data_IF_137762987127
#
_entry.id   IF_137762987127
#
_cell.length_a   1.000
_cell.length_b   1.000
_cell.length_c   1.000
_cell.angle_alpha   90.00
_cell.angle_beta   90.00
_cell.angle_gamma   90.00
#
_symmetry.space_group_name_H-M   'P 1'
#
loop_
_entity.id
_entity.type
_entity.pdbx_description
1 polymer ?
#
# COMPACT_ATOMS: atom_id res chain seq x y z
N UNK A 1 -7.73 17.78 -15.83
CA UNK A 1 -7.06 16.17 -15.80
C UNK A 1 -6.57 15.93 -17.00
N UNK A 2 -5.71 15.65 -17.19
CA UNK A 2 -4.85 14.99 -18.89
C UNK A 2 -5.55 13.56 -18.98
N UNK A 3 -6.28 13.39 -20.07
CA UNK A 3 -6.65 12.12 -20.87
C UNK A 3 -5.66 10.85 -21.01
N UNK A 4 -4.11 12.01 -20.69
CA UNK A 4 -2.39 11.48 -21.54
C UNK A 4 -2.25 10.14 -20.62
N UNK A 5 -2.35 9.03 -20.77
CA UNK A 5 -1.60 7.99 -19.94
C UNK A 5 -0.08 8.17 -19.59
N UNK A 6 0.27 8.71 -20.82
CA UNK A 6 1.67 8.65 -20.80
C UNK A 6 2.69 10.11 -19.90
N UNK A 7 1.60 11.25 -19.53
CA UNK A 7 1.87 11.78 -18.22
C UNK A 7 2.38 11.77 -16.95
N UNK A 8 2.45 10.26 -16.87
CA UNK A 8 2.84 9.74 -15.47
C UNK A 8 4.15 9.26 -15.81
N UNK A 9 4.64 9.11 -17.08
CA UNK A 9 6.07 8.52 -17.80
C UNK A 9 6.68 9.69 -17.99
N UNK A 10 8.45 9.94 -18.47
CA UNK A 10 8.77 11.05 -18.68
C UNK A 10 10.13 10.47 -19.59
N UNK A 11 11.11 11.02 -20.54
CA UNK A 11 12.09 10.34 -21.39
C UNK A 11 13.54 11.23 -20.60
N UNK A 12 14.47 10.82 -20.42
CA UNK A 12 15.53 11.11 -19.78
C UNK A 12 16.84 10.30 -20.43
N UNK A 13 17.32 11.01 -21.19
CA UNK A 13 18.97 10.35 -21.42
C UNK A 13 18.79 8.83 -22.30
N UNK A 14 17.71 8.77 -23.06
CA UNK A 14 17.29 7.44 -23.87
C UNK A 14 16.68 6.17 -22.65
N UNK A 15 16.08 6.48 -21.36
CA UNK A 15 15.37 6.03 -20.43
C UNK A 15 14.45 6.55 -20.20
N UNK A 16 13.35 5.31 -19.77
CA UNK A 16 11.67 5.81 -19.11
C UNK A 16 11.63 6.24 -17.89
N UNK A 17 11.14 7.28 -17.43
CA UNK A 17 11.28 7.83 -16.17
C UNK A 17 9.85 7.59 -15.97
N UNK A 18 9.47 6.80 -14.54
CA UNK A 18 8.22 7.09 -13.84
C UNK A 18 8.37 8.20 -12.96
N UNK A 19 7.69 9.55 -13.12
CA UNK A 19 7.50 10.50 -12.62
C UNK A 19 7.13 10.40 -11.24
N UNK A 20 6.38 9.51 -11.09
CA UNK A 20 6.08 9.42 -9.50
C UNK A 20 7.09 8.85 -8.59
N UNK A 21 7.82 7.74 -8.76
CA UNK A 21 8.85 7.43 -8.38
C UNK A 21 10.25 7.89 -8.61
N UNK A 22 10.71 8.42 -9.67
CA UNK A 22 11.97 8.66 -10.16
C UNK A 22 12.29 7.37 -10.90
N UNK A 23 12.06 6.31 -10.65
CA UNK A 23 12.74 5.15 -11.34
C UNK A 23 13.18 5.24 -13.08
N UNK A 24 13.72 4.83 -13.26
CA UNK A 24 14.57 4.71 -14.77
C UNK A 24 14.70 3.71 -15.40
N UNK A 25 13.96 3.55 -16.28
CA UNK A 25 13.83 1.97 -17.06
C UNK A 25 14.40 1.68 -18.49
N UNK A 26 14.79 1.10 -18.58
CA UNK A 26 15.42 0.43 -19.78
C UNK A 26 14.52 0.27 -20.52
N UNK A 27 13.97 1.09 -21.90
CA UNK A 27 12.81 0.48 -22.80
C UNK A 27 13.29 -0.96 -23.55
N UNK A 28 14.78 -1.02 -23.74
CA UNK A 28 14.87 -2.20 -24.49
C UNK A 28 15.56 -3.69 -23.24
N UNK A 29 14.69 -3.24 -22.07
CA UNK A 29 15.11 -4.52 -21.33
C UNK A 29 13.88 -5.68 -21.05
N UNK A 30 14.87 -7.30 -21.27
CA UNK A 30 13.89 -7.74 -21.79
C UNK A 30 13.13 -7.96 -20.79
N UNK A 31 13.11 -7.99 -19.65
CA UNK A 31 12.31 -8.30 -18.10
C UNK A 31 11.01 -7.48 -18.36
N UNK A 32 11.24 -5.85 -18.34
CA UNK A 32 10.57 -4.70 -18.45
C UNK A 32 9.99 -5.49 -19.70
N UNK A 33 9.82 -5.95 -20.88
CA UNK A 33 9.26 -6.09 -22.18
C UNK A 33 8.05 -7.28 -22.02
N UNK A 34 8.75 -8.09 -20.86
CA UNK A 34 7.94 -9.28 -20.59
C UNK A 34 6.72 -8.87 -19.52
N UNK A 35 7.03 -8.07 -18.47
CA UNK A 35 6.15 -7.26 -17.45
C UNK A 35 4.57 -6.51 -18.28
N UNK A 36 5.58 -5.04 -19.35
CA UNK A 36 4.86 -4.97 -20.03
C UNK A 36 3.51 -5.74 -20.81
N UNK A 37 3.87 -6.57 -21.44
CA UNK A 37 3.38 -7.64 -21.94
C UNK A 37 2.22 -8.60 -21.18
N UNK A 38 2.73 -9.18 -20.13
CA UNK A 38 2.03 -9.74 -19.38
C UNK A 38 0.58 -8.51 -18.73
N UNK A 39 1.42 -7.10 -18.43
CA UNK A 39 0.27 -6.57 -18.32
C UNK A 39 -0.95 -6.07 -19.01
N UNK A 40 -0.29 -6.00 -20.34
CA UNK A 40 -1.52 -5.48 -21.54
C UNK A 40 -2.24 -7.14 -21.85
N UNK A 41 -1.37 -8.29 -21.72
CA UNK A 41 -2.21 -9.70 -21.27
C UNK A 41 -3.70 -9.68 -19.90
N UNK A 42 -3.16 -9.34 -19.33
CA UNK A 42 -3.90 -9.00 -18.15
C UNK A 42 -5.39 -7.87 -18.31
N UNK A 43 -5.04 -6.69 -18.78
CA UNK A 43 -5.68 -6.08 -18.93
C UNK A 43 -6.66 -5.99 -19.98
N UNK A 44 -6.39 -6.83 -21.21
CA UNK A 44 -6.90 -7.43 -22.04
C UNK A 44 -8.42 -8.97 -21.65
N UNK A 45 -8.00 -9.70 -20.82
CA UNK A 45 -8.82 -10.36 -20.06
C UNK A 45 -9.60 -9.47 -19.27
N UNK A 46 -9.08 -8.82 -18.13
CA UNK A 46 -9.84 -8.45 -17.40
C UNK A 46 -11.17 -7.17 -18.25
N UNK A 47 -10.63 -7.02 -19.47
CA UNK A 47 -11.63 -6.22 -20.21
C UNK A 47 -12.89 -7.02 -20.91
N UNK A 48 -12.41 -8.09 -21.01
CA UNK A 48 -13.46 -9.27 -21.75
C UNK A 48 -14.35 -9.64 -20.76
N UNK A 49 -13.98 -9.78 -19.52
CA UNK A 49 -14.69 -10.39 -18.26
C UNK A 49 -15.58 -9.07 -17.55
N UNK A 50 -15.41 -7.88 -18.17
CA UNK A 50 -16.28 -6.67 -17.48
C UNK A 50 -17.70 -7.39 -17.25
N UNK A 51 -18.51 -7.21 -15.98
CA UNK A 51 -19.26 -6.97 -16.14
C UNK A 51 -20.33 -5.57 -17.36
N UNK A 52 -21.81 -5.68 -17.31
CA UNK A 52 -22.41 -4.49 -17.97
C UNK A 52 -22.08 -3.29 -16.58
N UNK A 53 -21.91 -2.08 -17.01
CA UNK A 53 -21.63 -0.60 -15.86
C UNK A 53 -22.96 -0.39 -15.75
N UNK A 54 -23.36 -1.30 -14.14
CA UNK A 54 -24.73 -1.23 -13.37
C UNK A 54 -24.09 -0.72 -11.79
N UNK A 55 -23.09 -0.38 -11.79
CA UNK A 55 -22.80 -0.53 -10.24
C UNK A 55 -22.62 1.37 -10.20
N UNK A 56 -21.80 1.69 -9.33
CA UNK A 56 -21.79 3.14 -9.15
C UNK A 56 -20.88 3.98 -9.65
N UNK A 57 -21.33 5.26 -9.83
CA UNK A 57 -20.63 6.15 -10.77
C UNK A 57 -19.15 6.76 -9.31
N UNK A 58 -18.04 6.28 -9.95
CA UNK A 58 -16.94 6.51 -8.76
C UNK A 58 -16.24 7.95 -9.60
N UNK A 59 -15.77 8.60 -8.49
CA UNK A 59 -14.58 9.85 -8.86
C UNK A 59 -13.11 9.61 -8.34
N UNK A 60 -12.22 9.33 -8.78
CA UNK A 60 -10.93 9.71 -8.47
C UNK A 60 -10.57 10.45 -8.29
N UNK A 61 -10.03 11.45 -7.17
CA UNK A 61 -10.01 12.82 -6.88
C UNK A 61 -8.75 12.79 -5.36
N UNK A 62 -7.91 13.89 -5.83
CA UNK A 62 -7.22 14.73 -6.76
C UNK A 62 -6.58 14.34 -7.94
N UNK A 63 -6.36 13.10 -8.18
CA UNK A 63 -5.39 12.90 -9.24
C UNK A 63 -6.96 11.46 -9.67
N UNK A 64 -6.65 10.93 -11.26
CA UNK A 64 -7.07 9.62 -11.62
C UNK A 64 -6.51 8.43 -11.84
N UNK A 65 -7.48 7.66 -11.07
CA UNK A 65 -6.72 6.20 -11.04
C UNK A 65 -6.76 6.13 -12.81
N UNK A 66 -5.40 5.14 -12.72
CA UNK A 66 -5.00 4.60 -14.06
C UNK A 66 -5.04 3.65 -14.06
N UNK A 67 -5.60 2.57 -15.09
CA UNK A 67 -5.29 0.92 -15.21
C UNK A 67 -4.52 -0.05 -14.64
N UNK A 68 -3.44 0.71 -14.24
CA UNK A 68 -2.20 -0.05 -13.59
C UNK A 68 -2.12 -0.27 -12.14
N UNK A 69 -3.07 1.10 -11.67
CA UNK A 69 -3.20 0.83 -10.73
C UNK A 69 -4.19 -0.18 -10.23
N UNK A 70 -4.13 -0.27 -9.07
CA UNK A 70 -4.92 -2.22 -8.78
C UNK A 70 -6.44 -1.60 -8.24
N UNK A 71 -6.95 -0.30 -7.51
CA UNK A 71 -8.33 0.35 -7.80
C UNK A 71 -8.92 0.16 -8.65
N UNK A 72 -8.34 0.29 -10.11
CA UNK A 72 -9.04 0.92 -11.43
C UNK A 72 -9.52 -0.64 -11.91
N UNK A 73 -8.70 -1.33 -12.16
CA UNK A 73 -9.70 -2.76 -12.37
C UNK A 73 -10.55 -3.35 -11.22
N UNK A 74 -10.29 -2.80 -9.91
CA UNK A 74 -11.46 -3.53 -8.83
C UNK A 74 -12.35 -2.70 -9.42
N UNK A 75 -12.54 -1.56 -9.66
CA UNK A 75 -14.01 -0.27 -9.80
C UNK A 75 -14.78 -1.11 -10.89
N UNK A 76 -13.50 -1.20 -11.91
CA UNK A 76 -14.27 -1.94 -13.50
C UNK A 76 -15.16 -3.27 -12.84
N UNK A 77 -14.25 -4.03 -12.46
CA UNK A 77 -15.04 -5.63 -11.99
C UNK A 77 -16.46 -5.17 -11.39
N UNK A 78 -16.35 -4.60 -10.73
CA UNK A 78 -17.47 -4.27 -9.44
C UNK A 78 -18.62 -3.61 -10.87
N UNK A 79 -18.20 -3.73 -11.91
CA UNK A 79 -19.19 -2.95 -12.79
C UNK A 79 -19.53 -1.52 -12.40
N UNK A 80 -18.57 -0.66 -11.86
CA UNK A 80 -18.33 0.72 -11.60
C UNK A 80 -18.66 1.66 -12.81
N UNK A 81 -19.09 2.83 -13.01
CA UNK A 81 -18.78 3.73 -14.07
C UNK A 81 -17.64 4.89 -13.27
N UNK A 82 -16.51 5.07 -14.07
CA UNK A 82 -15.81 6.26 -14.05
C UNK A 82 -15.66 7.50 -14.41
N UNK A 83 -16.10 8.78 -13.65
CA UNK A 83 -16.02 9.94 -14.03
C UNK A 83 -15.09 11.01 -13.20
N UNK A 84 -15.01 12.01 -14.66
CA UNK A 84 -14.04 13.00 -14.09
C UNK A 84 -14.80 14.09 -13.10
N UNK A 85 -15.94 13.72 -13.36
CA UNK A 85 -16.97 15.05 -12.46
C UNK A 85 -17.50 14.78 -11.09
N UNK A 86 -16.97 15.01 -10.34
CA UNK A 86 -17.55 14.29 -8.49
C UNK A 86 -18.91 14.87 -8.47
N UNK A 87 -19.84 15.65 -9.07
CA UNK A 87 -21.10 16.21 -8.63
C UNK A 87 -21.82 15.39 -9.54
N UNK A 88 -21.47 13.78 -10.35
CA UNK A 88 -21.94 12.87 -10.88
C UNK A 88 -21.61 11.64 -10.24
N UNK A 89 -20.71 11.60 -9.31
CA UNK A 89 -20.50 10.73 -8.54
C UNK A 89 -20.95 10.50 -7.52
N UNK A 90 -21.41 8.70 -7.74
CA UNK A 90 -22.08 8.09 -5.71
C UNK A 90 -20.84 7.67 -4.75
N UNK A 91 -19.73 7.88 -5.40
CA UNK A 91 -18.40 7.57 -4.87
C UNK A 91 -17.51 8.37 -5.02
N UNK A 92 -16.86 9.39 -4.20
CA UNK A 92 -15.54 9.95 -4.39
C UNK A 92 -14.13 9.31 -3.72
N UNK A 93 -13.21 8.87 -4.42
CA UNK A 93 -12.26 8.13 -3.48
C UNK A 93 -11.34 8.87 -3.71
N UNK A 94 -10.28 9.42 -2.54
CA UNK A 94 -9.32 9.74 -2.40
C UNK A 94 -7.86 8.93 -3.19
N UNK A 95 -7.60 9.81 -4.25
CA UNK A 95 -6.91 9.05 -4.99
C UNK A 95 -5.36 9.74 -4.73
N UNK A 96 -4.12 9.75 -4.56
CA UNK A 96 -2.73 10.54 -4.61
C UNK A 96 -1.79 9.87 -4.18
N UNK A 97 -0.76 9.78 -4.61
CA UNK A 97 1.00 9.38 -4.14
C UNK A 97 1.50 10.38 -3.43
N UNK A 98 0.66 10.31 -2.15
CA UNK A 98 1.46 11.43 -1.30
C UNK A 98 1.27 10.81 0.16
N UNK A 99 2.25 10.89 0.82
CA UNK A 99 2.45 10.51 1.90
C UNK A 99 1.56 11.22 3.05
N UNK A 100 1.24 12.82 3.11
CA UNK A 100 0.72 13.20 3.43
C UNK A 100 -0.42 14.22 2.70
N UNK A 101 -1.70 14.23 2.89
CA UNK A 101 -2.85 15.27 2.36
C UNK A 101 -3.84 16.32 3.13
N UNK A 102 -3.94 17.38 3.19
CA UNK A 102 -5.20 17.98 3.42
C UNK A 102 -6.47 17.71 3.72
N UNK A 103 -7.14 16.62 3.13
CA UNK A 103 -8.06 16.03 3.25
C UNK A 103 -9.44 16.91 2.44
N UNK A 104 -8.69 17.77 1.18
CA UNK A 104 -10.11 18.69 0.78
C UNK A 104 -10.72 17.79 -0.02
N UNK A 105 -11.76 17.69 0.11
CA UNK A 105 -12.95 17.01 -0.71
C UNK A 105 -13.58 18.33 -2.12
N UNK A 106 -13.62 17.40 -3.14
CA UNK A 106 -14.28 18.39 -4.22
C UNK A 106 -16.06 18.34 -3.67
N UNK A 107 -16.12 19.75 -4.31
CA UNK A 107 -17.88 19.81 -4.11
C UNK A 107 -18.42 18.70 -4.96
N UNK A 108 -19.65 17.99 -3.69
CA UNK A 108 -19.85 16.87 -4.67
C UNK A 108 -21.57 17.07 -3.97
N UNK A 109 -22.29 15.73 -5.28
CA UNK A 109 -23.69 15.45 -4.92
C UNK A 109 -23.96 16.07 -3.36
N UNK A 110 -25.53 15.70 -2.88
CA UNK A 110 -25.84 15.54 -1.64
C UNK A 110 -25.70 13.65 -1.57
N UNK A 111 -25.61 13.11 -0.78
CA UNK A 111 -25.45 11.70 -0.32
C UNK A 111 -24.29 10.80 -1.23
N UNK A 112 -23.05 11.39 -1.65
CA UNK A 112 -22.01 10.83 -2.19
C UNK A 112 -21.27 10.65 -1.20
N UNK A 113 -20.66 9.45 -1.23
CA UNK A 113 -19.26 8.72 -0.48
C UNK A 113 -18.36 8.90 -0.41
N UNK A 114 -17.55 10.00 0.23
CA UNK A 114 -16.31 9.68 0.48
C UNK A 114 -15.40 8.88 1.37
N UNK A 115 -14.50 8.39 0.61
CA UNK A 115 -13.61 7.44 0.54
C UNK A 115 -12.05 7.79 0.61
N UNK A 116 -11.73 7.35 1.74
CA UNK A 116 -10.28 7.46 2.14
C UNK A 116 -9.91 8.99 2.80
N UNK A 117 -10.66 10.14 2.55
CA UNK A 117 -10.39 11.39 3.30
C UNK A 117 -9.82 11.75 4.35
N UNK A 118 -10.16 10.66 5.25
CA UNK A 118 -9.72 11.17 6.74
C UNK A 118 -8.30 10.43 6.76
N UNK A 119 -7.81 9.72 5.87
CA UNK A 119 -6.58 8.91 5.48
C UNK A 119 -5.24 10.27 5.58
N UNK A 120 -5.49 11.68 5.86
CA UNK A 120 -4.63 12.35 5.92
C UNK A 120 -3.09 12.27 5.96
N UNK A 121 -2.69 10.98 7.22
CA UNK A 121 -1.36 10.87 7.83
C UNK A 121 -1.25 9.97 7.62
N UNK A 122 -0.07 9.75 6.67
CA UNK A 122 0.26 8.11 6.18
C UNK A 122 2.37 7.81 6.88
N UNK A 123 2.39 8.57 7.76
CA UNK A 123 4.13 8.48 7.92
C UNK A 123 3.92 7.61 9.13
N UNK A 124 5.30 7.40 8.54
CA UNK A 124 5.72 6.17 9.51
C UNK A 124 5.63 6.43 11.12
N UNK A 125 5.80 7.61 11.16
CA UNK A 125 5.35 7.99 12.78
C UNK A 125 3.73 7.93 13.40
N UNK A 126 2.61 8.51 12.33
CA UNK A 126 1.40 8.13 12.24
C UNK A 126 1.10 6.63 11.90
N UNK A 127 1.47 5.89 11.56
CA UNK A 127 1.58 4.30 11.51
C UNK A 127 1.72 3.71 12.58
N UNK A 128 3.12 4.18 13.16
CA UNK A 128 3.31 3.50 14.32
C UNK A 128 2.35 3.60 15.43
N UNK A 129 2.18 5.21 15.85
CA UNK A 129 1.13 5.70 17.35
C UNK A 129 -0.51 4.49 17.03
N UNK A 130 -0.81 4.48 15.57
CA UNK A 130 -1.79 3.66 15.23
C UNK A 130 -1.57 2.16 15.47
N UNK A 131 -0.58 1.96 15.27
CA UNK A 131 -0.43 0.38 15.85
C UNK A 131 -0.27 0.19 17.03
N UNK A 132 0.36 1.08 17.70
CA UNK A 132 0.10 1.08 19.15
C UNK A 132 -1.20 1.17 20.10
N UNK A 133 -1.68 1.79 19.33
CA UNK A 133 -3.04 1.87 19.88
C UNK A 133 -3.97 0.88 19.41
N UNK A 134 -4.16 0.29 18.47
CA UNK A 134 -4.80 -0.90 18.13
C UNK A 134 -4.53 -2.27 18.37
N UNK A 135 -3.43 -2.56 18.57
CA UNK A 135 -2.36 -3.83 19.23
C UNK A 135 -2.23 -3.77 20.57
N UNK A 136 -1.47 -2.65 21.29
CA UNK A 136 -1.44 -2.72 22.45
C UNK A 136 0.01 -2.71 22.78
N UNK A 137 0.87 -2.39 21.55
CA UNK A 137 2.41 -2.87 22.51
C UNK A 137 2.97 -1.73 20.94
N UNK A 138 4.40 -1.17 21.15
CA UNK A 138 4.64 -0.19 19.63
C UNK A 138 5.60 -1.27 19.06
N UNK A 139 5.09 -0.18 17.72
CA UNK A 139 6.46 -0.95 16.59
C UNK A 139 7.77 -0.18 16.90
N UNK A 140 7.65 1.54 17.46
CA UNK A 140 8.83 2.57 17.49
C UNK A 140 9.31 1.91 18.51
N UNK A 141 10.53 2.39 18.53
CA UNK A 141 11.50 2.67 19.54
C UNK A 141 12.63 3.83 19.48
N UNK A 142 12.97 3.99 20.85
CA UNK A 142 13.77 5.38 20.86
C UNK A 142 15.47 4.69 20.51
N UNK A 143 15.76 5.10 19.70
CA UNK A 143 17.47 5.01 19.42
C UNK A 143 17.81 5.34 20.10
N UNK A 144 18.18 6.51 21.29
CA UNK A 144 18.81 6.70 22.39
C UNK A 144 18.79 5.47 23.55
N UNK A 145 17.50 4.60 23.61
CA UNK A 145 17.38 4.43 24.88
C UNK A 145 17.42 2.71 24.77
N UNK A 146 17.01 2.41 23.41
CA UNK A 146 16.39 0.95 23.05
C UNK A 146 17.94 0.37 22.82
N UNK A 147 18.61 -0.99 23.00
CA UNK A 147 19.51 -1.60 22.26
C UNK A 147 18.98 -2.81 21.63
N UNK A 148 20.01 -3.10 21.04
CA UNK A 148 20.42 -4.06 19.85
C UNK A 148 19.96 -3.79 18.35
N UNK A 149 19.38 -4.66 17.08
CA UNK A 149 19.10 -4.57 16.10
C UNK A 149 17.83 -3.78 15.68
N UNK A 150 17.90 -2.56 15.07
CA UNK A 150 16.29 -1.57 14.47
C UNK A 150 16.85 -1.31 13.40
N UNK A 151 15.35 -1.78 12.54
CA UNK A 151 15.20 -0.94 11.78
C UNK A 151 15.05 1.25 11.34
N UNK A 152 15.63 1.38 10.47
CA UNK A 152 15.79 3.11 10.49
C UNK A 152 14.90 3.06 9.21
N UNK A 153 14.13 3.72 9.14
CA UNK A 153 13.65 4.53 7.92
C UNK A 153 13.11 6.04 8.02
N UNK A 154 13.03 6.49 6.83
CA UNK A 154 12.70 7.72 6.78
C UNK A 154 11.04 7.84 6.83
N UNK A 155 10.26 9.30 7.32
CA UNK A 155 9.02 9.24 7.19
C UNK A 155 7.99 8.77 6.21
N UNK A 156 8.44 8.97 4.66
CA UNK A 156 7.83 8.61 3.42
C UNK A 156 7.51 7.44 3.64
N UNK A 157 6.08 7.23 3.00
CA UNK A 157 5.54 6.19 2.43
C UNK A 157 6.23 6.07 0.95
N UNK A 158 6.74 4.73 1.08
CA UNK A 158 6.97 3.66 -0.35
C UNK A 158 8.15 4.10 -1.04
N UNK A 159 9.24 5.09 0.61
CA UNK A 159 10.70 5.39 -0.14
C UNK A 159 11.67 4.04 -0.36
N UNK A 160 11.36 2.81 0.25
CA UNK A 160 12.57 1.95 0.25
C UNK A 160 13.30 1.95 0.66
N UNK A 161 13.44 3.36 1.76
CA UNK A 161 15.33 3.57 2.13
C UNK A 161 15.46 2.68 3.71
N UNK A 162 14.75 1.44 3.75
CA UNK A 162 15.03 1.18 5.33
C UNK A 162 16.24 0.29 5.38
N UNK A 163 17.14 0.38 6.24
CA UNK A 163 18.18 0.15 7.08
C UNK A 163 18.61 -0.40 8.41
N UNK A 164 19.22 -1.63 8.75
CA UNK A 164 19.52 -2.27 10.06
C UNK A 164 20.08 -1.04 10.24
N UNK A 165 20.53 -0.93 11.51
CA UNK A 165 20.80 -0.25 12.72
C UNK A 165 21.24 -0.67 13.70
N UNK A 166 22.15 -0.50 14.88
CA UNK A 166 22.28 -0.89 15.68
C UNK A 166 22.14 0.15 17.12
N UNK A 167 21.29 -0.05 18.04
CA UNK A 167 21.38 0.55 19.11
C UNK A 167 21.52 0.51 20.02
N UNK A 168 22.18 1.70 21.35
CA UNK A 168 21.76 2.96 20.85
C UNK A 168 22.42 3.92 19.76
N UNK A 169 21.56 4.84 19.08
CA UNK A 169 22.71 5.58 18.25
C UNK A 169 21.93 7.14 18.36
N UNK A 170 22.11 8.02 17.45
CA UNK A 170 21.81 9.88 17.44
C UNK A 170 20.85 9.50 16.47
N UNK A 171 19.29 9.65 17.19
CA UNK A 171 18.64 9.83 16.50
C UNK A 171 18.69 11.00 14.93
N UNK A 172 18.66 10.64 14.30
CA UNK A 172 18.66 11.57 12.58
C UNK A 172 16.57 12.43 12.33
N UNK A 173 17.12 13.55 12.19
CA UNK A 173 15.84 13.69 12.17
C UNK A 173 15.07 13.53 10.44
N UNK A 174 13.39 13.75 10.61
CA UNK A 174 13.07 12.85 9.64
C UNK A 174 13.08 11.02 9.46
N UNK A 175 13.50 10.72 10.35
CA UNK A 175 13.58 9.29 10.44
C UNK A 175 13.29 8.22 11.55
N UNK A 176 12.15 7.32 11.48
CA UNK A 176 12.17 6.67 12.91
C UNK A 176 12.91 5.40 12.94
N UNK A 177 12.42 4.45 13.71
CA UNK A 177 13.55 3.73 14.55
C UNK A 177 11.96 2.49 14.76
N UNK A 178 12.08 1.33 14.40
CA UNK A 178 11.74 0.32 14.38
C UNK A 178 12.12 -1.08 14.98
N UNK A 179 11.27 -1.55 15.32
CA UNK A 179 11.82 -3.00 16.15
C UNK A 179 12.23 -4.14 14.51
N UNK A 180 13.26 -4.31 15.01
CA UNK A 180 13.48 -5.57 13.70
C UNK A 180 12.28 -6.86 13.85
N UNK A 181 11.73 -6.66 13.00
CA UNK A 181 10.80 -8.19 13.22
C UNK A 181 11.63 -9.53 12.81
N UNK A 182 12.02 -10.11 13.21
CA UNK A 182 11.72 -11.32 12.77
C UNK A 182 10.79 -12.67 11.72
N UNK A 183 10.66 -12.20 10.77
CA UNK A 183 9.39 -12.90 10.06
C UNK A 183 9.51 -13.95 9.55
N UNK A 184 10.54 -14.63 9.26
CA UNK A 184 10.88 -16.10 8.84
C UNK A 184 10.33 -17.07 9.15
N UNK A 185 9.82 -17.48 8.34
CA UNK A 185 8.91 -19.02 8.22
C UNK A 185 10.05 -19.95 8.27
N UNK A 186 9.94 -21.14 8.54
CA UNK A 186 10.67 -22.41 9.13
C UNK A 186 11.58 -22.56 7.75
N UNK A 187 11.19 -22.50 6.54
CA UNK A 187 11.88 -23.04 5.81
C UNK A 187 12.77 -21.86 5.51
N UNK A 188 13.49 -20.63 6.37
CA UNK A 188 14.17 -19.35 6.20
C UNK A 188 13.61 -18.36 5.43
N UNK A 189 12.41 -18.21 4.80
CA UNK A 189 12.06 -17.23 4.01
C UNK A 189 11.42 -16.42 4.53
N UNK A 190 11.40 -14.78 4.23
CA UNK A 190 11.02 -13.75 5.05
C UNK A 190 9.42 -13.56 4.24
N UNK A 191 8.74 -13.17 5.61
CA UNK A 191 7.10 -13.09 5.17
C UNK A 191 6.77 -12.13 5.26
N UNK A 192 5.85 -11.49 4.08
CA UNK A 192 5.33 -10.44 4.47
C UNK A 192 3.54 -10.50 4.18
N UNK A 193 2.67 -9.95 5.16
CA UNK A 193 1.44 -10.37 4.90
C UNK A 193 0.66 -9.17 4.49
N UNK A 194 0.63 -8.97 3.06
CA UNK A 194 -0.15 -7.65 2.28
C UNK A 194 -1.25 -8.16 2.65
N UNK A 195 -2.10 -7.24 3.03
CA UNK A 195 -3.47 -7.11 3.48
C UNK A 195 -4.30 -6.33 3.05
N UNK A 196 -4.87 -6.48 1.62
CA UNK A 196 -6.00 -5.50 1.39
C UNK A 196 -7.01 -5.23 2.40
N UNK A 197 -7.68 -4.41 3.02
CA UNK A 197 -9.08 -3.78 3.78
C UNK A 197 -9.78 -2.84 3.35
N UNK A 198 -11.23 -3.37 3.54
CA UNK A 198 -12.21 -2.38 3.02
C UNK A 198 -13.15 -2.67 4.34
N UNK A 199 -13.36 -1.12 4.74
CA UNK A 199 -13.79 -0.63 5.20
C UNK A 199 -13.58 -1.15 7.21
N UNK A 200 -12.12 -1.31 6.99
CA UNK A 200 -11.13 -2.18 8.37
C UNK A 200 -11.31 -3.53 8.52
N UNK A 201 -12.27 -3.97 7.48
CA UNK A 201 -12.19 -5.76 7.30
C UNK A 201 -11.03 -6.40 6.46
N UNK A 202 -10.38 -7.26 6.91
CA UNK A 202 -9.49 -7.92 5.85
C UNK A 202 -10.00 -8.42 4.62
N UNK A 203 -9.69 -8.60 3.51
CA UNK A 203 -10.20 -9.53 2.48
C UNK A 203 -9.43 -10.06 2.36
N UNK A 204 -8.23 -10.45 2.02
CA UNK A 204 -7.32 -11.60 1.79
C UNK A 204 -6.01 -11.19 2.03
N UNK A 205 -5.47 -12.02 2.62
CA UNK A 205 -3.93 -11.87 2.41
C UNK A 205 -2.88 -12.61 1.50
N UNK A 206 -1.90 -11.73 1.05
CA UNK A 206 -0.68 -12.19 0.15
C UNK A 206 0.11 -12.55 1.46
N UNK A 207 0.54 -13.51 1.28
CA UNK A 207 1.73 -13.79 1.75
C UNK A 207 2.88 -14.15 1.00
N UNK A 208 4.11 -12.83 1.18
CA UNK A 208 4.96 -12.31 0.12
C UNK A 208 6.49 -12.98 0.63
N UNK A 209 6.60 -14.04 -0.02
CA UNK A 209 7.84 -14.77 0.49
C UNK A 209 9.08 -14.57 -0.31
N UNK A 210 9.77 -13.92 0.17
CA UNK A 210 11.33 -13.68 -0.14
C UNK A 210 12.61 -14.28 0.32
N UNK A 211 13.80 -14.51 -0.22
CA UNK A 211 15.16 -15.17 0.21
C UNK A 211 15.27 -13.68 1.34
N UNK A 212 16.29 -14.03 1.94
CA UNK A 212 17.28 -13.05 2.89
C UNK A 212 17.30 -11.98 1.99
N UNK A 213 17.99 -12.09 1.12
CA UNK A 213 18.88 -11.14 -0.02
C UNK A 213 18.06 -10.16 -0.57
N UNK A 214 16.77 -10.83 -0.43
CA UNK A 214 15.33 -9.76 -1.25
C UNK A 214 14.49 -9.06 -0.03
N UNK A 215 14.95 -9.51 0.74
CA UNK A 215 14.13 -8.76 2.32
C UNK A 215 13.12 -7.70 2.16
N UNK A 216 14.40 -6.49 1.57
CA UNK A 216 13.73 -4.75 1.81
C UNK A 216 13.10 -4.53 0.05
N UNK A 217 13.24 -5.67 -0.63
CA UNK A 217 12.89 -5.97 -2.50
C UNK A 217 11.44 -6.04 -2.12
N UNK A 218 10.70 -5.85 -3.85
CA UNK A 218 9.90 -6.27 -4.20
C UNK A 218 10.03 -8.06 -4.65
N UNK A 219 10.98 -8.47 -5.00
CA UNK A 219 11.20 -9.53 -5.73
C UNK A 219 11.11 -10.64 -4.77
N UNK A 220 9.71 -11.04 -5.15
CA UNK A 220 8.79 -12.37 -3.95
C UNK A 220 9.25 -13.91 -5.03
N UNK A 221 9.43 -14.78 -4.08
CA UNK A 221 9.72 -15.92 -5.14
C UNK A 221 8.21 -16.45 -5.18
N UNK A 222 7.71 -16.21 -3.97
CA UNK A 222 6.42 -16.89 -4.24
C UNK A 222 5.26 -15.54 -3.53
N UNK A 223 3.72 -15.87 -3.57
CA UNK A 223 2.41 -15.02 -3.53
C UNK A 223 1.53 -15.52 -2.76
N UNK A 224 1.76 -16.95 -2.23
CA UNK A 224 -0.19 -17.50 -1.71
C UNK A 224 -0.69 -16.43 -1.32
N UNK A 225 -2.10 -16.72 -1.87
CA UNK A 225 -3.23 -16.02 -1.24
C UNK A 225 -4.13 -17.06 0.06
N UNK A 226 -4.29 -16.53 0.82
CA UNK A 226 -5.25 -17.34 2.09
C UNK A 226 -6.38 -16.00 2.12
N UNK A 227 -7.56 -16.86 3.40
CA UNK A 227 -8.64 -16.03 3.98
C UNK A 227 -8.09 -15.55 4.99
N UNK A 228 -8.86 -14.31 5.58
CA UNK A 228 -7.78 -13.79 5.88
C UNK A 228 -8.00 -14.39 7.59
N UNK A 229 -9.40 -15.31 8.10
CA UNK A 229 -9.09 -16.45 8.99
C UNK A 229 -8.09 -17.40 9.39
N UNK A 230 -7.88 -17.61 7.97
CA UNK A 230 -6.40 -18.98 7.78
C UNK A 230 -5.29 -18.15 8.81
N UNK A 231 -5.02 -16.50 8.69
CA UNK A 231 -3.65 -16.18 9.07
C UNK A 231 -3.55 -15.44 10.01
N UNK A 232 -5.14 -14.96 10.54
CA UNK A 232 -5.27 -14.16 11.88
C UNK A 232 -6.17 -14.49 12.64
N UNK A 233 -6.28 -14.57 13.61
CA UNK A 233 -7.29 -14.74 14.72
C UNK A 233 -8.07 -13.93 14.64
N UNK A 234 -9.30 -13.89 15.41
CA UNK A 234 -10.48 -12.83 15.89
C UNK A 234 -9.49 -11.83 16.34
N UNK A 235 -9.46 -11.47 17.15
CA UNK A 235 -8.86 -10.23 18.31
C UNK A 235 -7.90 -9.72 17.34
N UNK A 236 -7.02 -10.64 16.33
CA UNK A 236 -5.78 -9.61 15.40
C UNK A 236 -6.76 -9.68 13.90
N UNK A 237 -7.70 -9.91 14.00
CA UNK A 237 -8.44 -8.86 12.77
C UNK A 237 -9.54 -7.88 13.42
N UNK A 238 -9.79 -7.90 14.66
CA UNK A 238 -10.20 -6.81 15.30
C UNK A 238 -9.29 -5.94 15.42
N UNK A 239 -7.84 -6.15 15.57
CA UNK A 239 -7.23 -5.12 15.36
C UNK A 239 -6.61 -4.66 14.97
N UNK A 240 -6.62 -4.89 13.57
CA UNK A 240 -6.95 -4.62 12.43
C UNK A 240 -7.75 -3.62 11.89
N UNK A 241 -8.86 -3.76 12.05
CA UNK A 241 -9.97 -2.64 12.31
C UNK A 241 -9.88 -1.59 13.18
N UNK A 242 -9.17 -1.64 14.44
CA UNK A 242 -8.94 -0.62 15.02
C UNK A 242 -7.95 0.50 14.45
N UNK A 243 -6.62 -0.24 13.96
CA UNK A 243 -5.81 0.28 13.34
C UNK A 243 -6.25 1.46 11.93
N UNK A 244 -7.05 0.21 11.17
CA UNK A 244 -7.88 1.24 10.04
C UNK A 244 -8.56 2.37 10.42
N UNK A 245 -9.13 2.56 11.62
CA UNK A 245 -9.95 3.16 11.93
C UNK A 245 -9.18 4.72 12.31
N UNK A 246 -7.90 3.50 12.93
CA UNK A 246 -7.12 5.09 13.82
C UNK A 246 -6.53 6.27 12.51
N UNK A 247 -6.18 5.46 11.72
CA UNK A 247 -5.62 6.34 10.61
C UNK A 247 -6.64 6.68 9.14
N UNK A 248 -7.87 6.60 9.78
CA UNK A 248 -8.90 7.14 9.04
C UNK A 248 -9.18 6.29 7.50
N UNK A 249 -8.44 4.91 7.48
CA UNK A 249 -8.50 4.03 6.27
C UNK A 249 -9.55 3.49 6.17
N UNK A 250 -10.27 3.84 4.66
CA UNK A 250 -11.29 2.68 4.79
C UNK A 250 -11.16 1.74 3.64
N UNK A 251 -10.21 2.09 2.87
CA UNK A 251 -9.51 1.37 1.72
C UNK A 251 -8.27 1.21 0.98
N UNK A 252 -7.29 0.10 1.41
CA UNK A 252 -6.30 0.18 1.60
C UNK A 252 -5.78 -1.36 1.38
N UNK A 253 -4.33 -1.19 1.44
CA UNK A 253 -3.81 -2.52 1.65
C UNK A 253 -2.71 -2.28 2.33
N UNK A 254 -2.67 -2.83 3.68
CA UNK A 254 -1.54 -2.63 5.26
C UNK A 254 -0.59 -3.69 4.58
N UNK A 255 0.53 -3.79 4.77
CA UNK A 255 1.71 -5.05 5.17
C UNK A 255 1.93 -5.07 6.58
N UNK A 256 1.69 -6.66 6.76
CA UNK A 256 2.30 -7.39 8.39
C UNK A 256 2.69 -7.72 8.41
N UNK A 257 3.89 -7.67 9.72
CA UNK A 257 4.79 -8.68 9.69
C UNK A 257 4.44 -9.61 11.53
N UNK A 258 4.53 -10.80 11.14
CA UNK A 258 4.39 -11.96 11.96
C UNK A 258 6.18 -12.13 12.79
N UNK A 259 6.30 -11.41 14.21
CA UNK A 259 7.28 -11.98 14.70
C UNK A 259 7.21 -13.45 15.07
N UNK A 260 8.33 -14.24 14.67
CA UNK A 260 8.12 -15.78 14.82
C UNK A 260 8.61 -16.33 16.45
N UNK A 261 8.69 -15.50 16.94
CA UNK A 261 9.70 -15.85 18.20
C UNK A 261 8.39 -15.43 19.32
N UNK A 262 7.54 -14.20 19.12
CA UNK A 262 6.56 -13.81 19.47
C UNK A 262 5.06 -14.12 19.28
N UNK A 263 5.03 -14.39 18.43
CA UNK A 263 3.81 -14.85 17.63
C UNK A 263 2.88 -13.41 16.94
N UNK A 264 4.02 -11.74 17.48
CA UNK A 264 2.84 -10.58 17.44
C UNK A 264 2.97 -10.28 15.86
N UNK A 265 1.86 -9.13 15.79
CA UNK A 265 1.74 -8.52 14.50
C UNK A 265 2.67 -7.24 14.31
N UNK A 266 2.74 -6.71 13.80
CA UNK A 266 3.67 -5.61 13.33
C UNK A 266 3.51 -4.73 11.97
#
# INVERSE_FOLDING_TARGET
MTRNWLADFGWERGRLVVKATGQRLDPLDPHLLAEVRDWFAYFFEVRRSLPPETGPTICFWPERARPWYLVWPAAMSAGAKITSDPMKADVIFHFEDATTHDGAAPSARPGAVLVNFAARDITKSAVQAAHAAAFGYPLALDPRRAEGPAVEKSEGNGVHDGRIVTLPCAARPGFVYQRLVDNRAEDGLFEDLRTPTVGGAPVVVFIKRRPEAARFTNDNVACPMRAPEEVFSAEEIDAIGRFCAGLGLDWGGIDLLRDRTSGRLY
#
